data_IF_056756475284
#
_entry.id   IF_056756475284
#
_cell.length_a   1.000
_cell.length_b   1.000
_cell.length_c   1.000
_cell.angle_alpha   90.00
_cell.angle_beta   90.00
_cell.angle_gamma   90.00
#
_symmetry.space_group_name_H-M   'P 1'
#
loop_
_entity.id
_entity.type
_entity.pdbx_description
1 polymer ?
#
# COMPACT_ATOMS: atom_id res chain seq x y z
N UNK A 1 -7.08 9.02 -6.77
CA UNK A 1 -6.47 9.29 -5.22
C UNK A 1 -6.74 10.84 -5.28
N UNK A 2 -6.65 11.54 -4.16
CA UNK A 2 -7.48 12.66 -3.76
C UNK A 2 -6.23 13.72 -4.33
N UNK A 3 -4.87 12.88 -3.59
CA UNK A 3 -3.31 14.15 -4.47
C UNK A 3 -2.70 12.87 -5.59
N UNK A 4 -2.37 13.59 -6.30
CA UNK A 4 -1.02 13.08 -7.18
C UNK A 4 0.25 12.57 -6.25
N UNK A 5 0.45 11.43 -7.17
CA UNK A 5 1.92 10.98 -6.58
C UNK A 5 2.87 10.34 -7.69
N UNK A 6 3.77 11.14 -7.72
CA UNK A 6 5.01 11.07 -8.40
C UNK A 6 4.35 11.63 -10.02
N UNK A 7 3.23 12.04 -10.45
CA UNK A 7 2.35 12.53 -11.33
C UNK A 7 1.31 11.32 -12.09
N UNK A 8 0.81 10.36 -11.44
CA UNK A 8 -0.25 9.40 -11.26
C UNK A 8 -1.40 9.73 -10.16
N UNK A 9 -2.69 9.64 -10.77
CA UNK A 9 -3.64 9.70 -9.83
C UNK A 9 -4.12 8.16 -9.75
N UNK A 10 -3.88 7.87 -10.67
CA UNK A 10 -4.71 5.76 -10.38
C UNK A 10 -3.72 4.66 -9.90
N UNK A 11 -3.99 5.02 -8.48
CA UNK A 11 -2.90 3.38 -7.66
C UNK A 11 -2.85 2.46 -8.81
N UNK A 12 -3.64 1.80 -9.52
CA UNK A 12 -2.73 0.44 -9.67
C UNK A 12 -1.82 0.91 -11.21
N UNK A 13 -1.17 2.14 -11.53
CA UNK A 13 -0.42 2.66 -12.10
C UNK A 13 0.98 3.07 -11.89
N UNK A 14 0.99 3.22 -9.81
CA UNK A 14 2.03 3.63 -9.38
C UNK A 14 3.15 2.17 -9.16
N UNK A 15 3.97 2.81 -9.68
CA UNK A 15 5.66 2.29 -10.05
C UNK A 15 6.28 2.92 -9.03
N UNK A 16 7.59 2.09 -9.02
CA UNK A 16 8.94 2.55 -8.19
C UNK A 16 9.28 3.94 -8.60
N UNK A 17 9.50 4.75 -10.09
CA UNK A 17 9.45 5.64 -9.89
C UNK A 17 8.54 6.87 -9.76
N UNK A 18 7.04 6.63 -9.40
CA UNK A 18 6.48 7.17 -9.15
C UNK A 18 7.15 7.97 -7.60
N UNK A 19 7.19 6.83 -7.16
CA UNK A 19 7.35 6.50 -5.32
C UNK A 19 9.00 7.75 -5.25
N UNK A 20 10.01 7.47 -5.96
CA UNK A 20 11.01 8.14 -6.26
C UNK A 20 10.97 9.34 -5.84
N UNK A 21 10.07 9.72 -7.47
CA UNK A 21 9.73 11.29 -7.53
C UNK A 21 8.95 12.15 -6.89
N UNK A 22 7.67 11.35 -6.10
CA UNK A 22 7.59 12.29 -5.20
C UNK A 22 7.96 12.35 -3.46
N UNK A 23 9.20 11.24 -3.41
CA UNK A 23 9.96 11.41 -2.51
C UNK A 23 11.32 12.66 -2.62
N UNK A 24 11.77 13.07 -3.90
CA UNK A 24 12.85 13.84 -4.35
C UNK A 24 12.04 14.86 -4.71
N UNK A 25 10.66 15.34 -4.58
CA UNK A 25 9.73 16.51 -4.96
C UNK A 25 9.55 17.01 -3.41
N UNK A 26 9.15 15.86 -2.67
CA UNK A 26 9.25 16.22 -0.87
C UNK A 26 10.55 16.65 -0.20
N UNK A 27 11.65 16.62 -1.09
CA UNK A 27 13.01 16.92 0.09
C UNK A 27 13.39 15.45 1.01
N UNK A 28 12.47 14.19 0.72
CA UNK A 28 12.92 13.20 1.52
C UNK A 28 13.80 12.34 0.56
N UNK A 29 14.36 11.09 1.06
CA UNK A 29 15.24 9.77 0.63
C UNK A 29 14.03 8.79 -0.19
N UNK A 30 14.92 9.02 -1.72
CA UNK A 30 14.15 7.93 -2.03
C UNK A 30 14.17 6.73 -1.74
N UNK A 31 15.08 6.11 -1.90
CA UNK A 31 15.23 4.54 -0.83
C UNK A 31 14.55 4.25 0.05
N UNK A 32 14.97 5.55 1.03
CA UNK A 32 13.99 5.20 2.30
C UNK A 32 12.44 5.51 2.49
N UNK A 33 12.33 6.21 1.47
CA UNK A 33 10.62 6.23 1.28
C UNK A 33 9.88 5.07 0.56
N UNK A 34 10.72 4.18 -0.37
CA UNK A 34 10.60 3.17 -1.19
C UNK A 34 10.25 1.71 0.13
N UNK A 35 11.39 1.89 0.83
CA UNK A 35 12.26 1.20 2.17
C UNK A 35 10.14 0.86 2.66
N UNK A 36 10.34 2.14 3.40
CA UNK A 36 9.13 2.26 4.46
C UNK A 36 7.74 1.82 3.33
N UNK A 37 7.57 2.06 2.36
CA UNK A 37 6.27 2.03 1.87
C UNK A 37 6.28 0.69 1.59
N UNK A 38 7.20 0.28 1.22
CA UNK A 38 7.08 -1.52 1.41
C UNK A 38 7.19 -2.43 2.60
N UNK A 39 8.14 -2.28 3.91
CA UNK A 39 7.58 -2.44 5.28
C UNK A 39 6.18 -2.00 5.13
N UNK A 40 5.56 -1.11 5.15
CA UNK A 40 3.82 -0.57 5.34
C UNK A 40 3.18 -1.60 4.88
N UNK A 41 3.81 -2.00 3.34
CA UNK A 41 2.54 -2.89 2.74
C UNK A 41 2.85 -4.53 3.24
N UNK A 42 3.93 -4.81 3.60
CA UNK A 42 4.22 -6.28 4.30
C UNK A 42 3.90 -6.14 5.40
N UNK A 43 3.02 -5.12 6.66
CA UNK A 43 2.59 -5.12 8.10
C UNK A 43 1.09 -5.02 7.98
N UNK A 44 0.66 -4.12 6.89
CA UNK A 44 -0.26 -3.73 6.84
C UNK A 44 -1.79 -5.18 6.59
N UNK A 45 -1.60 -6.06 5.67
CA UNK A 45 -2.48 -7.22 6.03
C UNK A 45 -2.09 -7.76 7.21
N UNK A 46 -1.75 -8.52 7.75
CA UNK A 46 -1.74 -8.80 9.62
C UNK A 46 -1.91 -7.94 10.32
N UNK A 47 -1.75 -6.55 10.61
CA UNK A 47 -2.53 -5.84 11.17
C UNK A 47 -3.50 -5.19 11.20
N UNK A 48 -4.15 -5.74 9.86
CA UNK A 48 -6.19 -5.48 9.54
C UNK A 48 -6.72 -7.11 10.02
N UNK A 49 -6.26 -8.27 9.81
CA UNK A 49 -6.56 -9.34 10.43
C UNK A 49 -6.42 -9.72 11.67
N UNK A 50 -5.61 -8.69 12.70
CA UNK A 50 -5.68 -8.90 14.09
C UNK A 50 -6.58 -7.47 14.26
N UNK A 51 -6.95 -6.60 13.91
CA UNK A 51 -8.20 -5.71 13.83
C UNK A 51 -9.71 -6.73 13.66
N UNK A 52 -9.43 -7.17 12.38
CA UNK A 52 -10.88 -8.37 12.33
C UNK A 52 -10.94 -9.14 13.44
N UNK A 53 -9.86 -9.94 13.71
CA UNK A 53 -10.14 -10.82 14.93
C UNK A 53 -10.68 -10.22 16.18
N UNK A 54 -10.25 -8.82 16.48
CA UNK A 54 -10.86 -8.31 17.47
C UNK A 54 -12.12 -7.45 17.18
N UNK A 55 -12.48 -7.01 16.02
CA UNK A 55 -14.26 -6.95 15.67
C UNK A 55 -15.17 -8.25 16.23
N UNK A 56 -14.74 -9.51 15.40
CA UNK A 56 -15.34 -10.55 15.31
C UNK A 56 -15.45 -11.32 16.99
N UNK A 57 -14.29 -10.87 17.84
CA UNK A 57 -14.58 -11.03 19.42
C UNK A 57 -15.57 -10.03 19.79
N UNK A 58 -16.16 -8.71 19.46
CA UNK A 58 -16.75 -7.56 20.13
C UNK A 58 -18.06 -8.50 19.29
N UNK A 59 -18.26 -9.22 18.47
CA UNK A 59 -19.39 -9.66 18.25
C UNK A 59 -20.23 -8.99 17.33
N UNK A 60 -19.10 -8.05 16.41
CA UNK A 60 -19.27 -7.10 15.06
C UNK A 60 -18.23 -8.09 13.65
N UNK A 61 -19.37 -8.76 13.24
CA UNK A 61 -19.70 -9.77 11.93
C UNK A 61 -20.21 -8.79 11.07
N UNK A 62 -19.83 -8.51 9.62
CA UNK A 62 -20.24 -7.87 8.90
C UNK A 62 -19.33 -8.60 7.30
N UNK A 63 -19.94 -9.18 6.31
CA UNK A 63 -19.49 -9.08 5.32
C UNK A 63 -18.80 -8.19 4.56
N UNK A 64 -18.83 -7.46 4.43
CA UNK A 64 -17.97 -5.65 4.39
C UNK A 64 -16.63 -5.95 5.09
N UNK A 65 -16.54 -6.72 6.16
CA UNK A 65 -15.10 -6.52 6.53
C UNK A 65 -14.28 -7.51 5.66
N UNK A 66 -15.00 -8.43 5.38
CA UNK A 66 -14.39 -9.86 4.29
C UNK A 66 -13.77 -9.22 3.17
N UNK A 67 -14.38 -8.18 2.90
CA UNK A 67 -14.31 -7.62 1.38
C UNK A 67 -13.16 -6.44 1.87
N UNK A 68 -13.34 -5.64 2.61
CA UNK A 68 -12.37 -4.79 2.99
C UNK A 68 -10.67 -5.53 3.24
N UNK A 69 -11.02 -6.83 3.90
CA UNK A 69 -9.23 -7.10 4.11
C UNK A 69 -8.99 -8.10 2.73
N UNK A 70 -9.85 -8.40 1.80
CA UNK A 70 -9.35 -8.78 0.68
C UNK A 70 -8.72 -7.76 0.02
N UNK A 71 -9.39 -6.61 -0.08
CA UNK A 71 -8.56 -4.93 -0.54
C UNK A 71 -7.62 -4.77 -0.39
N UNK A 72 -7.08 -4.66 0.68
CA UNK A 72 -6.18 -4.17 1.74
C UNK A 72 -5.08 -5.07 0.95
N UNK A 73 -5.21 -6.58 1.55
CA UNK A 73 -4.36 -7.84 0.66
C UNK A 73 -4.34 -7.25 -0.52
N UNK A 74 -4.62 -7.18 -1.76
CA UNK A 74 -4.83 -7.05 -3.01
C UNK A 74 -3.89 -5.89 -3.33
N UNK A 75 -4.35 -4.78 -2.17
CA UNK A 75 -3.63 -3.19 -2.50
C UNK A 75 -2.33 -3.21 -2.45
N UNK A 76 -2.06 -4.15 -0.95
CA UNK A 76 -0.77 -4.44 -0.48
C UNK A 76 0.32 -5.35 -1.05
N UNK A 77 -0.33 -6.08 -2.13
CA UNK A 77 0.45 -7.29 -2.97
C UNK A 77 0.59 -6.18 -4.28
N UNK A 78 0.05 -5.53 -4.61
CA UNK A 78 0.05 -4.83 -5.91
C UNK A 78 1.69 -3.68 -5.67
N UNK A 79 1.14 -2.81 -4.31
CA UNK A 79 2.34 -2.13 -4.18
C UNK A 79 3.62 -2.77 -4.34
N UNK A 80 3.67 -3.59 -3.79
CA UNK A 80 5.19 -4.30 -3.35
C UNK A 80 5.79 -5.27 -4.59
N UNK A 81 4.61 -5.36 -5.82
CA UNK A 81 4.95 -5.91 -6.92
C UNK A 81 5.25 -4.75 -7.99
N UNK A 82 4.46 -3.31 -7.66
CA UNK A 82 4.63 -2.73 -8.59
C UNK A 82 6.51 -1.83 -8.39
N UNK A 83 6.69 -1.48 -6.86
CA UNK A 83 8.01 -1.23 -5.92
C UNK A 83 9.54 -2.32 -6.19
N UNK A 84 9.08 -3.52 -7.03
CA UNK A 84 10.15 -4.69 -6.94
C UNK A 84 10.34 -4.72 -8.26
N UNK A 85 9.19 -4.64 -9.30
CA UNK A 85 9.42 -4.68 -10.61
C UNK A 85 10.96 -2.80 -10.80
N UNK A 86 11.67 -3.81 -11.24
CA UNK A 86 12.84 -2.86 -12.11
C UNK A 86 11.93 -1.94 -12.77
N UNK A 87 12.46 -0.76 -12.93
CA UNK A 87 11.66 0.38 -13.94
C UNK A 87 12.57 -0.33 -15.49
N UNK A 88 11.74 -0.71 -16.13
CA UNK A 88 12.32 -1.20 -17.52
C UNK A 88 13.32 0.22 -17.91
N UNK A 89 14.06 -0.42 -18.79
CA UNK A 89 15.04 0.25 -19.63
C UNK A 89 14.94 0.91 -20.45
#
# INVERSE_FOLDING_TARGET
MAMKLGGSYQFTALTRAHWERFATDAGLSPAQTCKLVAQLAHTLPTQAQRTLAQFQAQGHHHPVLDTVMTLITQRCALTLRQLNQASGA
#
